data_IF_575785172196
#
_entry.id   IF_575785172196
#
_cell.length_a   1.000
_cell.length_b   1.000
_cell.length_c   1.000
_cell.angle_alpha   90.00
_cell.angle_beta   90.00
_cell.angle_gamma   90.00
#
_symmetry.space_group_name_H-M   'P 1'
#
loop_
_entity.id
_entity.type
_entity.pdbx_description
1 polymer ?
#
# COMPACT_ATOMS: atom_id res chain seq x y z
N UNK A 1 -1.51 5.43 -12.23
CA UNK A 1 -1.24 4.74 -11.12
C UNK A 1 -0.54 3.57 -11.74
N UNK A 2 0.64 2.65 -10.63
CA UNK A 2 1.44 2.24 -10.67
C UNK A 2 2.09 1.95 -9.75
N UNK A 3 1.61 0.23 -8.97
CA UNK A 3 2.50 -0.78 -8.33
C UNK A 3 3.49 -1.11 -8.55
N UNK A 4 4.74 -1.45 -7.62
CA UNK A 4 5.97 -1.45 -7.92
C UNK A 4 6.31 -2.53 -6.52
N UNK A 5 6.11 -3.84 -6.16
CA UNK A 5 6.37 -4.45 -4.60
C UNK A 5 8.05 -5.23 -5.02
N UNK A 6 9.06 -3.99 -4.68
CA UNK A 6 9.96 -4.79 -4.71
C UNK A 6 10.50 -5.22 -2.93
N UNK A 7 11.19 -6.77 -3.76
CA UNK A 7 11.53 -7.71 -3.13
C UNK A 7 12.64 -7.26 -2.17
N UNK A 8 12.95 -6.62 -1.02
CA UNK A 8 14.10 -6.78 0.27
C UNK A 8 14.72 -8.30 0.86
N UNK A 9 15.60 -8.82 -0.20
CA UNK A 9 16.35 -9.81 0.58
C UNK A 9 17.31 -9.14 1.28
N UNK A 10 17.66 -8.00 2.19
CA UNK A 10 18.34 -7.61 3.30
C UNK A 10 18.03 -7.85 4.60
N UNK A 11 18.47 -7.86 5.56
CA UNK A 11 18.81 -7.81 6.94
C UNK A 11 17.13 -7.76 7.20
N UNK A 12 15.91 -7.22 6.69
CA UNK A 12 15.03 -7.30 7.01
C UNK A 12 13.98 -7.62 6.23
N UNK A 13 13.29 -9.23 6.27
CA UNK A 13 12.77 -9.34 5.53
C UNK A 13 11.02 -8.49 5.43
N UNK A 14 11.20 -8.14 4.39
CA UNK A 14 9.76 -7.50 4.10
C UNK A 14 9.57 -7.21 2.53
N UNK A 15 8.00 -7.23 2.52
CA UNK A 15 7.91 -6.91 1.27
C UNK A 15 7.60 -5.04 1.03
N UNK A 16 8.28 -4.42 0.09
CA UNK A 16 7.88 -3.14 0.14
C UNK A 16 7.12 -3.07 -0.94
N UNK A 17 5.61 -2.47 -0.87
CA UNK A 17 4.80 -1.76 -2.07
C UNK A 17 4.68 -0.47 -1.92
N UNK A 18 5.18 -0.32 -3.61
CA UNK A 18 5.66 1.34 -3.54
C UNK A 18 4.20 1.35 -4.27
N UNK A 19 3.23 2.68 -3.77
CA UNK A 19 2.53 3.14 -5.06
C UNK A 19 2.87 4.15 -5.35
N UNK A 20 2.75 4.84 -6.83
CA UNK A 20 2.79 6.10 -7.50
C UNK A 20 1.61 6.25 -8.43
N UNK A 21 1.60 7.32 -7.86
CA UNK A 21 0.23 8.27 -8.63
C UNK A 21 0.41 9.30 -9.43
N UNK A 22 0.44 9.45 -10.55
CA UNK A 22 0.51 10.98 -11.19
C UNK A 22 -0.14 11.84 -10.80
N UNK A 23 -1.11 11.73 -10.17
CA UNK A 23 -2.50 12.80 -9.11
C UNK A 23 -2.42 12.34 -7.50
N UNK A 24 -2.43 13.42 -7.12
CA UNK A 24 -2.45 13.09 -5.36
C UNK A 24 -3.04 12.12 -5.17
N UNK A 25 -3.12 11.60 -4.25
CA UNK A 25 -3.71 10.20 -3.45
C UNK A 25 -4.80 10.69 -2.62
N UNK A 26 -6.16 10.28 -2.61
CA UNK A 26 -7.09 10.35 -1.83
C UNK A 26 -6.87 11.10 -0.62
N UNK A 27 -7.29 12.03 0.05
CA UNK A 27 -7.35 11.99 1.45
C UNK A 27 -8.35 11.36 2.38
N UNK A 28 -8.40 11.20 3.74
CA UNK A 28 -9.21 10.38 4.05
C UNK A 28 -10.69 10.84 4.37
N UNK A 29 -10.82 12.18 3.78
CA UNK A 29 -12.24 13.26 3.98
C UNK A 29 -12.67 13.94 2.05
N UNK A 30 -11.52 13.02 1.57
CA UNK A 30 -12.05 14.37 -0.20
C UNK A 30 -13.23 13.15 -0.75
N UNK A 31 -13.93 13.69 -1.32
CA UNK A 31 -14.97 12.84 -2.32
C UNK A 31 -13.89 12.58 -3.63
N UNK A 32 -13.35 10.93 -2.84
CA UNK A 32 -12.73 10.43 -3.77
C UNK A 32 -11.71 10.51 -4.71
N UNK A 33 -10.50 9.26 -4.29
CA UNK A 33 -9.16 9.22 -5.50
C UNK A 33 -10.11 9.06 -7.05
N UNK A 34 -9.56 9.09 -8.40
CA UNK A 34 -9.48 8.30 -9.77
C UNK A 34 -10.09 6.60 -8.89
N UNK A 35 -10.71 6.39 -9.91
CA UNK A 35 -11.57 4.69 -9.52
C UNK A 35 -10.13 3.91 -9.51
N UNK A 36 -9.18 4.30 -10.33
CA UNK A 36 -7.46 3.86 -9.97
C UNK A 36 -7.60 3.63 -8.69
N UNK A 37 -7.38 4.99 -8.02
CA UNK A 37 -6.65 5.05 -6.62
C UNK A 37 -7.38 4.50 -5.92
N UNK A 38 -8.55 4.11 -6.09
CA UNK A 38 -9.54 3.79 -4.82
C UNK A 38 -9.80 2.14 -4.90
N UNK A 39 -8.91 1.78 -6.00
CA UNK A 39 -9.36 0.04 -6.26
C UNK A 39 -7.47 -0.33 -5.54
N UNK A 40 -7.14 0.63 -5.65
CA UNK A 40 -5.46 0.17 -5.39
C UNK A 40 -5.38 0.13 -3.56
N UNK A 41 -6.15 1.24 -2.78
CA UNK A 41 -6.42 1.77 -1.79
C UNK A 41 -7.35 0.34 -1.36
N UNK A 42 -7.87 0.22 -1.87
CA UNK A 42 -8.81 -1.69 -1.79
C UNK A 42 -8.41 -2.64 -1.48
N UNK A 43 -7.41 -3.22 -2.41
CA UNK A 43 -6.27 -3.97 -2.85
C UNK A 43 -5.47 -3.87 -1.35
N UNK A 44 -4.95 -2.65 -1.06
CA UNK A 44 -3.94 -2.16 -0.11
C UNK A 44 -4.45 -3.01 1.56
N UNK A 45 -5.68 -2.57 1.34
CA UNK A 45 -6.25 -3.10 2.37
C UNK A 45 -6.37 -4.44 2.89
N UNK A 46 -6.49 -5.06 1.60
CA UNK A 46 -6.97 -6.60 1.64
C UNK A 46 -5.51 -7.10 2.02
N UNK A 47 -4.61 -7.00 1.37
CA UNK A 47 -3.03 -7.96 1.49
C UNK A 47 -2.93 -7.21 3.10
N UNK A 48 -3.17 -6.10 3.36
CA UNK A 48 -2.64 -5.50 4.70
C UNK A 48 -3.29 -6.47 6.11
N UNK A 49 -4.39 -7.07 6.00
CA UNK A 49 -5.55 -7.88 6.39
C UNK A 49 -5.02 -9.51 6.54
N UNK A 50 -4.49 -10.24 5.25
CA UNK A 50 -4.36 -11.06 4.71
C UNK A 50 -2.91 -11.45 5.68
N UNK A 51 -1.74 -10.10 5.28
CA UNK A 51 -0.89 -10.32 6.30
C UNK A 51 -1.14 -10.27 7.56
N UNK A 52 -1.55 -9.55 8.16
CA UNK A 52 -1.70 -9.79 9.30
C UNK A 52 -2.10 -11.02 10.13
N UNK A 53 -3.67 -11.85 9.17
CA UNK A 53 -3.92 -13.09 9.46
C UNK A 53 -2.64 -13.98 9.59
N UNK A 54 -1.67 -13.74 8.42
CA UNK A 54 -0.84 -15.05 8.27
C UNK A 54 0.44 -15.09 9.64
N UNK A 55 0.89 -13.77 10.10
CA UNK A 55 2.25 -13.69 10.43
C UNK A 55 1.85 -12.76 11.93
N UNK A 56 0.85 -12.28 12.17
CA UNK A 56 0.48 -11.83 13.92
C UNK A 56 1.48 -10.67 14.03
N UNK A 57 1.64 -10.17 12.67
CA UNK A 57 1.87 -9.12 12.57
C UNK A 57 1.83 -7.34 11.73
N UNK A 58 1.81 -6.53 11.82
CA UNK A 58 0.91 -5.12 11.50
C UNK A 58 2.18 -4.99 10.05
N UNK A 59 1.71 -4.17 9.06
CA UNK A 59 2.15 -3.61 8.50
C UNK A 59 2.51 -3.05 8.95
N UNK A 60 3.90 -1.98 8.18
CA UNK A 60 4.06 -0.54 8.75
C UNK A 60 4.04 0.80 7.54
N UNK A 61 3.58 0.80 7.54
CA UNK A 61 3.45 2.29 6.39
C UNK A 61 4.17 3.34 6.55
N UNK A 62 5.24 3.56 5.62
CA UNK A 62 6.00 4.06 5.06
C UNK A 62 5.41 4.94 4.01
N UNK A 63 5.32 6.11 4.48
CA UNK A 63 5.23 7.59 3.83
C UNK A 63 6.08 7.78 3.41
N UNK A 64 6.74 8.11 2.53
CA UNK A 64 7.77 9.24 1.63
C UNK A 64 6.82 10.85 1.08
N UNK A 65 7.17 11.57 1.66
CA UNK A 65 6.90 12.63 1.47
C UNK A 65 7.73 13.59 -0.10
#
# INVERSE_FOLDING_TARGET
MKIEIPFSNGTVCGVLIKLNSDAPLPQPHEDGGTVAQNLVLMALAVVQQEFYAITGEAVVPLVSH
#
